data_IF_381872215367
#
_entry.id   IF_381872215367
#
_cell.length_a   1.000
_cell.length_b   1.000
_cell.length_c   1.000
_cell.angle_alpha   90.00
_cell.angle_beta   90.00
_cell.angle_gamma   90.00
#
_symmetry.space_group_name_H-M   'P 1'
#
loop_
_entity.id
_entity.type
_entity.pdbx_description
1 polymer ?
#
# COMPACT_ATOMS: atom_id res chain seq x y z
N UNK A 1 -53.24 -10.44 -22.79
CA UNK A 1 -52.36 -10.20 -22.05
C UNK A 1 -51.22 -10.70 -22.20
N UNK A 2 -50.30 -9.06 -21.98
CA UNK A 2 -49.08 -9.16 -22.24
C UNK A 2 -48.44 -9.20 -21.23
N UNK A 3 -47.40 -10.75 -21.36
CA UNK A 3 -46.50 -10.71 -19.88
C UNK A 3 -45.59 -9.79 -19.91
N UNK A 4 -45.66 -9.19 -18.58
CA UNK A 4 -43.96 -8.43 -18.39
C UNK A 4 -43.08 -9.10 -18.19
N UNK A 5 -41.82 -8.76 -18.87
CA UNK A 5 -40.70 -9.79 -18.68
C UNK A 5 -40.18 -9.47 -17.13
N UNK A 6 -40.34 -10.21 -16.03
CA UNK A 6 -39.53 -10.30 -14.73
C UNK A 6 -37.94 -9.75 -14.55
N UNK A 7 -38.24 -8.41 -14.21
CA UNK A 7 -36.18 -7.58 -14.13
C UNK A 7 -35.92 -8.83 -13.24
N UNK A 8 -35.27 -9.40 -13.39
CA UNK A 8 -34.33 -10.40 -12.49
C UNK A 8 -33.20 -9.24 -12.46
N UNK A 9 -33.76 -8.85 -10.67
CA UNK A 9 -32.39 -8.04 -9.97
C UNK A 9 -30.98 -8.76 -9.75
N UNK A 10 -30.56 -8.14 -10.54
CA UNK A 10 -29.02 -8.85 -10.20
C UNK A 10 -28.52 -7.67 -9.13
N UNK A 11 -28.35 -8.57 -7.90
CA UNK A 11 -27.75 -8.21 -6.35
C UNK A 11 -26.55 -7.61 -7.22
N UNK A 12 -26.22 -6.26 -6.86
CA UNK A 12 -24.90 -5.96 -7.13
C UNK A 12 -23.88 -6.71 -6.10
N UNK A 13 -23.51 -7.18 -6.41
CA UNK A 13 -22.42 -7.85 -5.17
C UNK A 13 -21.76 -6.69 -4.89
N UNK A 14 -21.50 -6.41 -4.17
CA UNK A 14 -20.64 -5.50 -3.31
C UNK A 14 -19.36 -5.96 -3.43
N UNK A 15 -18.60 -6.08 -3.70
CA UNK A 15 -17.28 -6.50 -3.77
C UNK A 15 -16.59 -5.68 -2.71
N UNK A 16 -15.99 -6.23 -1.30
CA UNK A 16 -14.88 -5.74 -0.63
C UNK A 16 -13.89 -5.25 -0.71
N UNK A 17 -13.46 -4.02 -0.93
CA UNK A 17 -12.39 -3.28 -1.17
C UNK A 17 -11.29 -2.73 -0.08
N UNK A 18 -10.14 -3.20 0.07
CA UNK A 18 -9.41 -2.50 1.01
C UNK A 18 -8.55 -1.95 0.65
N UNK A 19 -7.81 -0.49 1.87
CA UNK A 19 -6.95 0.11 0.93
C UNK A 19 -5.85 0.27 1.99
N UNK A 20 -4.79 -0.49 1.49
CA UNK A 20 -3.22 -0.37 2.00
C UNK A 20 -2.39 0.48 1.94
N UNK A 21 -1.64 1.29 2.94
CA UNK A 21 -0.78 2.52 2.61
C UNK A 21 0.62 2.21 3.75
N UNK A 22 1.06 2.34 3.30
CA UNK A 22 2.83 2.08 4.02
C UNK A 22 3.24 3.48 4.35
N UNK A 23 3.91 3.80 5.91
CA UNK A 23 4.49 4.83 6.06
C UNK A 23 5.71 4.69 7.16
N UNK A 24 6.68 5.72 7.09
CA UNK A 24 7.70 5.76 8.47
C UNK A 24 8.10 7.11 8.39
N UNK A 25 8.19 7.23 9.71
CA UNK A 25 9.02 8.44 10.84
C UNK A 25 10.36 8.18 10.94
N UNK A 26 11.19 8.56 9.78
CA UNK A 26 12.91 8.82 9.89
C UNK A 26 12.83 9.51 11.28
N UNK A 27 12.43 10.45 11.75
CA UNK A 27 12.75 11.31 12.44
C UNK A 27 12.53 10.53 13.89
N UNK A 28 12.04 9.50 14.29
CA UNK A 28 11.94 8.50 15.13
C UNK A 28 13.11 7.94 15.56
N UNK A 29 13.73 8.39 16.77
CA UNK A 29 15.12 7.78 16.82
C UNK A 29 15.29 6.18 17.24
N UNK A 30 14.08 5.70 17.73
CA UNK A 30 13.83 4.45 18.03
C UNK A 30 14.28 3.87 16.48
N UNK A 31 13.75 4.03 15.31
CA UNK A 31 13.85 3.41 14.03
C UNK A 31 15.27 3.92 13.77
N UNK A 32 15.81 5.37 13.96
CA UNK A 32 17.27 5.53 13.74
C UNK A 32 18.09 4.98 14.06
N UNK A 33 17.91 4.46 15.48
CA UNK A 33 18.85 3.13 16.05
C UNK A 33 19.17 2.07 15.21
N UNK A 34 17.64 2.26 15.22
CA UNK A 34 17.74 0.19 14.44
C UNK A 34 18.56 0.27 12.76
N UNK A 35 18.11 1.32 12.32
CA UNK A 35 18.44 1.96 11.02
C UNK A 35 19.77 1.75 10.78
N UNK A 36 20.50 2.22 11.79
CA UNK A 36 22.06 2.35 11.74
C UNK A 36 22.88 1.09 11.94
N UNK A 37 22.04 0.43 12.95
CA UNK A 37 22.70 -0.93 13.52
C UNK A 37 22.47 -1.73 12.34
N UNK A 38 22.01 -1.93 11.39
CA UNK A 38 21.73 -2.62 9.84
C UNK A 38 22.24 -1.91 8.85
N UNK A 39 22.31 -0.61 8.44
CA UNK A 39 22.85 -0.08 7.85
C UNK A 39 23.90 0.04 7.62
N UNK A 40 25.26 0.01 8.45
CA UNK A 40 26.36 -0.34 9.06
C UNK A 40 27.32 -0.65 8.16
N UNK A 41 27.02 -1.59 7.29
CA UNK A 41 27.41 -2.51 6.14
C UNK A 41 27.14 -2.40 4.96
N UNK A 42 26.59 -0.86 4.56
CA UNK A 42 26.32 -0.78 2.65
C UNK A 42 26.53 0.31 2.55
N UNK A 43 27.33 -0.08 1.42
CA UNK A 43 28.24 1.29 0.86
C UNK A 43 27.41 2.43 0.36
N UNK A 44 27.47 3.55 1.38
CA UNK A 44 26.96 4.64 1.05
C UNK A 44 27.06 5.49 0.25
N UNK A 45 28.04 5.41 -0.71
CA UNK A 45 28.37 5.20 -2.08
C UNK A 45 27.19 5.19 -3.50
N UNK A 46 26.23 4.95 -2.72
CA UNK A 46 25.39 4.09 -4.07
C UNK A 46 23.88 4.86 -3.91
N UNK A 47 23.74 6.14 -3.35
CA UNK A 47 22.35 6.80 -3.28
C UNK A 47 21.47 6.00 -3.07
N UNK A 48 21.48 5.20 -2.49
CA UNK A 48 19.92 4.38 -2.30
C UNK A 48 18.97 4.84 -0.69
N UNK A 49 20.03 5.93 0.39
CA UNK A 49 19.89 5.67 1.66
C UNK A 49 20.04 7.63 1.73
N UNK A 50 19.81 7.90 0.61
CA UNK A 50 19.49 9.57 0.38
C UNK A 50 18.35 9.97 1.75
N UNK A 51 18.77 11.09 2.20
CA UNK A 51 17.25 11.78 3.41
C UNK A 51 16.30 11.89 2.52
N UNK A 52 16.34 12.30 1.05
CA UNK A 52 15.21 12.50 -0.01
C UNK A 52 14.42 11.35 -0.14
N UNK A 53 14.65 9.93 0.16
CA UNK A 53 13.81 9.16 0.23
C UNK A 53 12.67 9.01 1.28
N UNK A 54 13.48 9.42 2.30
CA UNK A 54 12.61 8.95 3.79
C UNK A 54 11.78 10.47 4.33
N UNK A 55 11.99 11.07 3.18
CA UNK A 55 11.54 12.80 3.68
C UNK A 55 10.23 12.78 3.71
N UNK A 56 9.53 13.13 4.74
CA UNK A 56 8.24 13.26 5.34
C UNK A 56 8.10 14.64 5.17
N UNK A 57 7.12 15.31 4.22
CA UNK A 57 6.38 16.14 4.23
C UNK A 57 5.04 16.84 4.94
N UNK A 58 4.45 15.56 6.04
CA UNK A 58 3.50 15.96 6.62
C UNK A 58 2.09 15.77 5.84
N UNK A 59 2.25 15.36 5.04
CA UNK A 59 1.19 15.20 4.00
C UNK A 59 0.08 14.27 3.71
N UNK A 60 0.77 13.06 4.93
CA UNK A 60 -0.43 11.47 5.01
C UNK A 60 -1.38 11.92 5.41
N UNK A 61 -1.80 12.91 6.27
CA UNK A 61 -3.05 13.49 6.86
C UNK A 61 -4.07 13.67 5.46
N UNK A 62 -3.44 14.05 4.81
CA UNK A 62 -4.18 14.09 3.31
C UNK A 62 -4.73 13.37 2.67
N UNK A 63 -3.64 12.35 2.37
CA UNK A 63 -4.29 10.88 1.54
C UNK A 63 -5.03 10.33 2.39
N UNK A 64 -5.35 10.26 3.96
CA UNK A 64 -6.93 9.81 4.68
C UNK A 64 -7.57 10.62 4.50
N UNK A 65 -7.60 12.10 4.32
CA UNK A 65 -8.45 12.70 3.78
C UNK A 65 -9.20 12.64 2.29
N UNK A 66 -8.28 12.19 1.35
CA UNK A 66 -8.60 12.02 0.06
C UNK A 66 -9.36 10.92 0.03
N UNK A 67 -8.80 9.75 0.51
CA UNK A 67 -9.79 8.49 0.85
C UNK A 67 -10.98 8.74 1.30
N UNK A 68 -11.41 9.35 2.08
CA UNK A 68 -12.43 9.82 2.94
C UNK A 68 -13.95 10.63 1.76
N UNK A 69 -13.38 11.17 1.34
CA UNK A 69 -13.86 12.46 0.77
C UNK A 69 -13.77 11.70 -1.03
N UNK A 70 -13.14 10.82 -1.79
CA UNK A 70 -13.22 10.47 -3.04
C UNK A 70 -13.23 8.77 -3.35
N UNK A 71 -13.58 7.91 -2.12
CA UNK A 71 -13.29 6.97 -2.04
C UNK A 71 -14.15 5.91 -0.99
N UNK A 72 -15.25 6.61 -0.58
CA UNK A 72 -16.19 6.63 0.68
C UNK A 72 -16.35 4.96 0.62
N UNK A 73 -16.61 4.20 -0.74
CA UNK A 73 -17.21 2.68 -0.61
C UNK A 73 -15.77 1.99 -0.08
N UNK A 74 -14.36 2.46 0.16
CA UNK A 74 -13.21 1.37 1.14
C UNK A 74 -13.78 0.74 2.29
N UNK A 75 -13.44 -0.52 2.20
CA UNK A 75 -14.14 -1.23 3.42
C UNK A 75 -13.37 -0.68 4.78
N UNK A 76 -11.80 -1.04 4.34
CA UNK A 76 -11.30 -0.53 5.23
C UNK A 76 -9.59 -0.35 4.98
N UNK A 77 -8.94 0.76 5.80
CA UNK A 77 -7.76 1.42 5.32
C UNK A 77 -6.88 0.39 6.50
N UNK A 78 -6.12 0.09 5.99
CA UNK A 78 -4.89 -0.74 6.37
C UNK A 78 -3.27 0.09 6.66
N UNK A 79 -3.40 0.96 7.80
CA UNK A 79 -2.29 1.72 7.77
C UNK A 79 -0.69 0.47 8.44
N UNK A 80 0.01 0.80 7.66
CA UNK A 80 1.15 -0.11 7.82
C UNK A 80 2.68 1.01 8.13
N UNK A 81 2.85 0.12 9.62
CA UNK A 81 4.41 0.79 9.88
C UNK A 81 5.27 -0.16 10.77
N UNK A 82 6.56 0.00 11.08
CA UNK A 82 7.42 -0.73 11.65
C UNK A 82 6.67 -0.08 13.38
N UNK A 83 5.34 0.02 13.97
CA UNK A 83 4.99 0.38 15.17
C UNK A 83 5.08 1.42 15.11
N UNK A 84 5.25 2.67 14.49
CA UNK A 84 5.01 4.23 14.55
C UNK A 84 3.82 4.62 14.45
N UNK A 85 3.56 5.91 14.26
CA UNK A 85 1.96 6.22 14.78
C UNK A 85 1.87 8.01 15.03
N UNK A 86 1.51 8.17 13.80
CA UNK A 86 1.56 9.98 13.55
C UNK A 86 0.12 10.22 14.88
N UNK A 87 0.75 11.18 15.77
CA UNK A 87 0.09 12.04 17.00
C UNK A 87 -1.25 12.37 16.34
N UNK A 88 -1.30 12.88 14.86
CA UNK A 88 -3.23 13.47 14.71
C UNK A 88 -4.16 12.22 14.36
N UNK A 89 -3.53 10.41 14.45
CA UNK A 89 -4.27 9.96 13.65
C UNK A 89 -5.29 9.35 14.70
N UNK A 90 -6.71 9.19 14.09
CA UNK A 90 -8.02 9.15 15.28
C UNK A 90 -7.86 7.54 14.82
N UNK A 91 -7.53 6.96 15.93
CA UNK A 91 -7.54 5.16 15.77
C UNK A 91 -8.86 4.68 16.59
N UNK A 92 -9.89 5.47 16.77
CA UNK A 92 -11.55 5.29 16.99
C UNK A 92 -12.29 5.06 15.54
N UNK A 93 -11.78 5.54 14.35
CA UNK A 93 -12.25 5.16 13.32
C UNK A 93 -12.33 3.79 12.85
N UNK A 94 -13.82 3.11 12.62
CA UNK A 94 -13.82 1.85 12.30
C UNK A 94 -13.30 1.19 11.09
N UNK A 95 -12.96 2.25 10.03
CA UNK A 95 -12.42 2.44 9.09
C UNK A 95 -10.99 1.89 9.14
N UNK A 96 -10.25 2.18 10.20
CA UNK A 96 -8.69 1.91 10.11
C UNK A 96 -8.22 0.63 10.94
N UNK A 97 -7.20 0.34 10.59
CA UNK A 97 -6.52 -0.96 11.28
C UNK A 97 -5.12 -0.61 10.97
N UNK A 98 -4.82 0.02 11.97
CA UNK A 98 -3.23 -0.12 12.22
C UNK A 98 -2.01 -1.35 12.24
N UNK A 99 -1.02 -1.58 11.46
CA UNK A 99 -0.74 -2.95 11.63
C UNK A 99 0.66 -2.60 11.79
N UNK A 100 1.22 -3.53 12.09
CA UNK A 100 2.72 -3.43 12.30
C UNK A 100 3.33 -4.16 11.28
N UNK A 101 4.58 -4.01 10.91
CA UNK A 101 5.43 -5.02 10.48
C UNK A 101 5.57 -6.46 11.12
N UNK A 102 5.77 -6.45 12.34
CA UNK A 102 5.27 -7.89 13.28
C UNK A 102 4.73 -8.63 12.88
N UNK A 103 3.13 -8.01 12.89
CA UNK A 103 1.91 -8.38 12.48
C UNK A 103 1.49 -9.33 11.21
N UNK A 104 2.35 -9.36 10.47
CA UNK A 104 2.07 -10.24 8.70
C UNK A 104 3.51 -10.63 8.29
N UNK A 105 4.71 -9.92 8.55
CA UNK A 105 6.15 -10.07 8.14
C UNK A 105 6.86 -11.52 8.58
N UNK A 106 7.48 -12.68 8.47
CA UNK A 106 7.56 -13.15 9.19
C UNK A 106 9.22 -12.69 9.58
N UNK A 107 9.29 -12.99 11.72
CA UNK A 107 10.40 -12.50 12.11
C UNK A 107 11.60 -12.53 11.95
N UNK A 108 12.23 -13.70 10.89
CA UNK A 108 13.55 -13.94 10.34
C UNK A 108 13.46 -12.99 9.82
N UNK A 109 12.48 -12.03 9.37
CA UNK A 109 12.69 -10.70 7.92
C UNK A 109 13.12 -9.70 8.88
N UNK A 110 12.40 -9.60 9.69
CA UNK A 110 12.60 -7.92 10.65
C UNK A 110 13.77 -7.95 11.28
N UNK A 111 14.61 -6.84 12.23
CA UNK A 111 13.54 -5.45 11.68
C UNK A 111 13.86 -5.42 9.65
N UNK A 112 12.88 -4.54 9.29
CA UNK A 112 12.85 -4.84 8.00
C UNK A 112 13.13 -2.92 7.45
N UNK A 113 13.98 -2.64 6.73
CA UNK A 113 13.64 -1.36 5.92
C UNK A 113 14.24 -1.43 4.33
N UNK A 114 13.60 -2.24 3.64
CA UNK A 114 13.06 -2.78 2.54
C UNK A 114 11.63 -2.54 2.03
N UNK A 115 10.84 -1.38 0.86
CA UNK A 115 9.90 -1.30 0.33
C UNK A 115 8.95 -2.47 -0.22
N UNK A 116 10.27 -3.21 -0.52
CA UNK A 116 9.52 -4.18 -1.44
C UNK A 116 9.10 -5.74 -0.81
N UNK A 117 10.01 -5.87 0.19
CA UNK A 117 10.09 -6.60 1.01
C UNK A 117 8.63 -6.69 2.07
N UNK A 118 8.57 -5.42 2.83
CA UNK A 118 7.16 -4.89 3.18
C UNK A 118 5.81 -5.50 2.66
N UNK A 119 6.20 -5.07 0.84
CA UNK A 119 4.65 -4.90 0.01
C UNK A 119 4.91 -6.24 -0.64
N UNK A 120 5.95 -7.56 -0.59
CA UNK A 120 5.74 -8.80 -0.83
C UNK A 120 4.68 -9.46 0.22
N UNK A 121 4.73 -9.25 1.52
CA UNK A 121 4.15 -9.69 2.39
C UNK A 121 2.75 -9.30 2.61
N UNK A 122 2.26 -7.81 2.36
CA UNK A 122 0.97 -7.21 2.77
C UNK A 122 -0.03 -8.29 2.51
N UNK A 123 -0.18 -9.42 1.47
CA UNK A 123 -1.63 -10.17 1.90
C UNK A 123 -1.38 -11.07 2.83
N UNK A 124 -0.13 -11.10 3.63
CA UNK A 124 -0.75 -11.49 5.00
C UNK A 124 -1.09 -10.82 5.96
N UNK A 125 -1.57 -9.94 5.89
CA UNK A 125 -2.02 -8.95 6.54
C UNK A 125 -3.47 -9.16 7.38
N UNK A 126 -3.83 -9.71 8.63
CA UNK A 126 -4.86 -10.28 9.09
C UNK A 126 -6.31 -9.31 9.13
N UNK A 127 -6.95 -10.11 8.18
CA UNK A 127 -8.27 -9.64 8.15
C UNK A 127 -8.82 -8.71 6.94
N UNK A 128 -7.48 -8.70 5.98
CA UNK A 128 -7.54 -8.12 4.85
C UNK A 128 -8.48 -8.65 3.69
N UNK A 129 -8.88 -7.93 2.82
CA UNK A 129 -10.41 -8.44 1.93
C UNK A 129 -9.33 -8.91 0.45
N UNK A 130 -9.99 -9.97 0.18
CA UNK A 130 -9.30 -10.54 -1.44
C UNK A 130 -8.97 -9.56 -2.09
N UNK A 131 -9.60 -8.65 -2.58
CA UNK A 131 -9.58 -7.16 -2.97
C UNK A 131 -9.12 -6.02 -2.44
N UNK A 132 -7.54 -5.84 -2.69
CA UNK A 132 -7.09 -4.39 -1.72
C UNK A 132 -6.56 -3.95 -3.26
N UNK A 133 -6.29 -3.11 -2.62
CA UNK A 133 -5.26 -1.14 -3.54
C UNK A 133 -4.05 -1.09 -2.50
N UNK A 134 -2.23 -1.45 -3.08
CA UNK A 134 -1.99 -0.52 -2.25
C UNK A 134 -1.05 0.81 -3.15
N UNK A 135 -0.89 1.26 -1.79
CA UNK A 135 -0.72 3.14 -2.14
C UNK A 135 0.85 3.31 -1.26
N UNK A 136 1.64 3.87 -2.07
CA UNK A 136 2.94 5.21 -1.06
C UNK A 136 2.21 6.49 -0.62
N UNK A 137 2.74 6.29 0.13
CA UNK A 137 2.66 7.64 1.00
C UNK A 137 2.45 9.17 0.28
N UNK A 138 2.48 8.91 -0.95
CA UNK A 138 3.00 9.96 -1.71
C UNK A 138 1.82 10.00 -2.78
N UNK A 139 1.21 8.96 -2.88
CA UNK A 139 0.61 8.73 -3.88
C UNK A 139 -1.17 9.67 -3.26
N UNK A 140 -1.68 10.48 -3.46
CA UNK A 140 -2.98 10.65 -3.31
C UNK A 140 -4.46 10.60 -4.51
N UNK A 141 -5.23 10.92 -3.79
CA UNK A 141 -6.51 10.80 -4.60
C UNK A 141 -6.98 12.35 -4.70
N UNK A 142 -7.13 13.33 -5.68
CA UNK A 142 -7.79 14.50 -6.35
C UNK A 142 -9.46 14.30 -6.60
N UNK A 143 -9.84 12.91 -7.14
CA UNK A 143 -10.64 13.28 -7.71
C UNK A 143 -11.67 12.13 -7.22
N UNK A 144 -13.36 12.34 -7.19
CA UNK A 144 -13.79 10.40 -6.52
C UNK A 144 -13.45 9.64 -7.92
N UNK A 145 -12.86 8.47 -7.24
CA UNK A 145 -12.35 7.01 -7.90
C UNK A 145 -13.48 6.26 -7.19
N UNK A 146 -14.70 5.72 -8.47
CA UNK A 146 -15.17 4.60 -8.12
C UNK A 146 -14.22 3.14 -7.96
N UNK A 147 -15.24 2.28 -7.61
CA UNK A 147 -13.88 0.91 -7.35
C UNK A 147 -13.68 0.23 -8.35
N UNK A 148 -14.51 0.47 -9.48
CA UNK A 148 -14.33 0.01 -11.08
C UNK A 148 -13.51 0.68 -11.66
N UNK A 149 -12.67 1.90 -10.89
CA UNK A 149 -11.10 2.16 -11.83
C UNK A 149 -9.98 0.93 -10.89
N UNK A 150 -10.47 0.37 -9.72
CA UNK A 150 -9.51 -0.56 -9.20
C UNK A 150 -9.77 -2.10 -9.77
N UNK A 151 -10.81 -2.06 -9.76
CA UNK A 151 -11.43 -4.05 -10.44
C UNK A 151 -12.81 -3.76 -10.98
N UNK A 152 -12.75 -4.95 -12.05
CA UNK A 152 -13.84 -4.94 -12.61
C UNK A 152 -13.81 -6.41 -13.06
N UNK A 153 -15.43 -6.66 -12.85
CA UNK A 153 -15.77 -8.65 -13.00
C UNK A 153 -15.02 -9.21 -12.12
N UNK A 154 -14.58 -8.35 -10.73
CA UNK A 154 -13.44 -8.93 -9.86
C UNK A 154 -11.91 -9.74 -10.58
N UNK A 155 -11.80 -8.60 -11.58
CA UNK A 155 -10.46 -8.50 -11.93
C UNK A 155 -9.67 -7.64 -11.58
N UNK A 156 -8.63 -7.09 -11.06
CA UNK A 156 -8.06 -5.91 -11.13
C UNK A 156 -7.60 -5.10 -12.62
N UNK A 157 -8.26 -4.12 -12.68
CA UNK A 157 -7.85 -3.31 -13.74
C UNK A 157 -6.58 -2.62 -14.10
N UNK A 158 -5.88 -3.11 -14.67
CA UNK A 158 -4.03 -2.83 -14.57
C UNK A 158 -4.28 -2.66 -16.55
N UNK A 159 -2.81 -1.83 -16.32
CA UNK A 159 -2.87 -1.42 -17.68
C UNK A 159 -1.46 -2.12 -18.07
N UNK A 160 -1.63 -3.23 -19.12
CA UNK A 160 -0.39 -3.27 -19.77
C UNK A 160 0.37 -2.50 -20.80
N UNK A 161 1.54 -2.11 -20.53
CA UNK A 161 2.86 -1.20 -21.12
C UNK A 161 4.20 -2.27 -21.22
N UNK A 162 4.06 -2.30 -22.42
CA UNK A 162 5.66 -2.58 -23.07
C UNK A 162 6.33 -1.78 -22.71
N UNK A 163 7.06 -1.83 -21.72
CA UNK A 163 9.17 -1.48 -22.26
C UNK A 163 9.95 -2.06 -22.68
N UNK A 164 11.12 -1.28 -23.60
CA UNK A 164 11.96 -2.37 -23.65
C UNK A 164 12.98 -2.07 -22.61
N UNK A 165 13.55 -3.59 -22.14
CA UNK A 165 14.61 -3.41 -20.84
C UNK A 165 15.90 -3.53 -21.49
N UNK A 166 16.96 -2.16 -21.41
CA UNK A 166 18.20 -2.27 -21.59
C UNK A 166 18.86 -2.51 -21.05
N UNK A 167 18.84 -2.65 -19.83
CA UNK A 167 19.64 -2.16 -18.79
C UNK A 167 20.60 -3.70 -18.01
N UNK A 168 21.56 -3.96 -17.68
CA UNK A 168 22.11 -4.28 -16.65
C UNK A 168 21.98 -4.34 -15.49
N UNK A 169 20.76 -3.36 -15.15
CA UNK A 169 21.40 -2.96 -13.49
C UNK A 169 20.32 -4.02 -12.76
N UNK A 170 20.55 -4.05 -11.33
CA UNK A 170 19.67 -4.98 -10.44
C UNK A 170 17.99 -4.82 -10.68
N UNK A 171 17.60 -3.58 -10.89
CA UNK A 171 16.13 -3.50 -11.61
C UNK A 171 15.40 -4.07 -12.52
N UNK A 172 16.55 -3.71 -13.62
CA UNK A 172 16.68 -4.21 -15.08
C UNK A 172 16.10 -6.16 -15.12
N UNK A 173 17.05 -6.36 -14.29
CA UNK A 173 16.76 -8.17 -13.77
C UNK A 173 15.28 -8.25 -12.83
N UNK A 174 15.07 -7.71 -12.25
CA UNK A 174 13.75 -8.09 -11.37
C UNK A 174 12.55 -7.71 -11.73
N UNK A 175 12.47 -6.73 -13.07
CA UNK A 175 11.48 -6.96 -14.14
C UNK A 175 11.51 -7.98 -15.19
N UNK A 176 12.38 -8.68 -15.63
CA UNK A 176 12.99 -9.67 -16.28
C UNK A 176 12.35 -11.11 -15.96
N UNK A 177 12.79 -11.06 -14.30
CA UNK A 177 12.25 -11.77 -13.19
C UNK A 177 10.44 -12.19 -13.41
N UNK A 178 9.89 -11.01 -13.35
CA UNK A 178 8.79 -10.81 -13.41
C UNK A 178 8.05 -11.53 -14.35
N UNK A 179 8.81 -11.14 -15.71
CA UNK A 179 8.16 -11.74 -16.94
C UNK A 179 8.10 -13.31 -17.21
N UNK A 180 8.64 -14.37 -16.12
CA UNK A 180 8.92 -15.24 -16.58
C UNK A 180 7.92 -16.28 -15.43
#
# INVERSE_FOLDING_TARGET
>A
QVSRPHCLSVGLIVMDIDFVVTWVDMNDPAWKADFAKYSGKIDNSKNHLSEARFRDYGLLKYWFRGVEKFAPWVRKVHFVTCGQKPEWLDETNPKLHLVSHRDYIPERCLPVFNSSLIELYLHNIPGIADHFVYFNDDFYMTAPTPPERFFRDGLPADIAVFRMNTGASLWSRCLENNVR
#
